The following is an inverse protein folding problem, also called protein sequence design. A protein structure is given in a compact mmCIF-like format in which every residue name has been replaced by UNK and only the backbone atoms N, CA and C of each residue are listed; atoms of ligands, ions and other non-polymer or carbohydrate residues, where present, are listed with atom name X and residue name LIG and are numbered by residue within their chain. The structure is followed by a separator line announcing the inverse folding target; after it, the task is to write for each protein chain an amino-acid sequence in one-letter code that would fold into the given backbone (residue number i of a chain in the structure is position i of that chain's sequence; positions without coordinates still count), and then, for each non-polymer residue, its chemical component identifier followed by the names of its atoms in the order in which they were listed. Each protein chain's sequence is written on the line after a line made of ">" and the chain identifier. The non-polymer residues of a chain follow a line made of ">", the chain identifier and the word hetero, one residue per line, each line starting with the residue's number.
data_IF_926500017159
#
_entry.id   IF_926500017159
#
_cell.length_a   1.000
_cell.length_b   1.000
_cell.length_c   1.000
_cell.angle_alpha   90.00
_cell.angle_beta   90.00
_cell.angle_gamma   90.00
#
_symmetry.space_group_name_H-M   'P 1'
#
loop_
_entity.id
_entity.type
_entity.pdbx_description
1 polymer ?
#
# COMPACT_ATOMS: atom_id res chain seq x y z
N UNK A 1 -43.97 20.76 -24.88
CA UNK A 1 -42.90 21.54 -24.88
C UNK A 1 -42.23 21.85 -23.97
N UNK A 2 -42.86 21.66 -22.73
CA UNK A 2 -42.01 22.14 -21.43
C UNK A 2 -41.32 20.67 -20.81
N UNK A 3 -41.96 19.48 -21.06
CA UNK A 3 -41.38 18.39 -20.30
C UNK A 3 -40.06 18.28 -21.37
N UNK A 4 -39.79 18.60 -22.53
CA UNK A 4 -38.72 18.23 -23.27
C UNK A 4 -37.67 19.70 -22.67
N UNK A 5 -37.66 20.45 -22.25
CA UNK A 5 -36.86 21.31 -21.14
C UNK A 5 -36.15 20.92 -20.17
N UNK A 6 -37.93 20.39 -19.21
CA UNK A 6 -37.61 20.04 -17.92
C UNK A 6 -36.72 18.89 -17.96
N UNK A 7 -36.46 17.73 -18.56
CA UNK A 7 -36.21 16.66 -18.32
C UNK A 7 -34.77 16.74 -18.34
N UNK A 8 -34.06 17.62 -19.50
CA UNK A 8 -32.57 17.63 -19.47
C UNK A 8 -32.02 18.49 -18.27
N UNK A 9 -32.83 19.37 -17.55
CA UNK A 9 -32.57 20.57 -16.59
C UNK A 9 -32.47 19.19 -15.21
N UNK A 10 -33.60 18.65 -14.98
CA UNK A 10 -33.39 17.90 -13.99
C UNK A 10 -32.38 16.74 -14.03
N UNK A 11 -32.57 15.92 -14.97
CA UNK A 11 -31.03 15.53 -14.95
C UNK A 11 -29.59 15.83 -15.14
N UNK A 12 -29.79 17.03 -15.47
CA UNK A 12 -28.62 17.86 -15.52
C UNK A 12 -28.17 18.36 -13.71
N UNK A 13 -29.48 18.49 -12.63
CA UNK A 13 -29.21 18.77 -11.56
C UNK A 13 -29.02 17.72 -10.14
N UNK A 14 -29.87 16.04 -11.29
CA UNK A 14 -29.18 15.03 -10.49
C UNK A 14 -27.97 14.77 -10.84
N UNK A 15 -27.20 14.71 -11.66
CA UNK A 15 -25.94 14.15 -12.03
C UNK A 15 -25.15 15.57 -11.16
N UNK A 16 -25.60 16.67 -11.15
CA UNK A 16 -24.50 17.38 -9.86
C UNK A 16 -24.63 17.04 -8.73
N UNK A 17 -25.56 16.90 -8.06
CA UNK A 17 -26.42 16.14 -6.92
C UNK A 17 -25.76 14.72 -6.35
N UNK A 18 -25.72 13.96 -7.50
CA UNK A 18 -24.93 12.74 -7.05
C UNK A 18 -23.85 13.05 -6.62
N UNK A 19 -22.98 13.75 -7.78
CA UNK A 19 -21.57 13.84 -8.16
C UNK A 19 -21.06 14.32 -6.48
N UNK A 20 -21.81 15.49 -5.77
CA UNK A 20 -21.84 15.98 -4.76
C UNK A 20 -22.17 15.08 -3.55
N UNK A 21 -23.06 14.05 -3.50
CA UNK A 21 -23.00 12.95 -2.53
C UNK A 21 -21.60 11.99 -2.62
N UNK A 22 -21.79 11.94 -3.75
CA UNK A 22 -20.48 10.69 -3.91
C UNK A 22 -19.06 11.48 -3.40
N UNK A 23 -18.91 12.78 -3.38
CA UNK A 23 -17.52 12.94 -2.93
C UNK A 23 -17.84 13.13 -1.49
N UNK A 24 -19.06 13.52 -0.96
CA UNK A 24 -18.57 13.45 0.73
C UNK A 24 -18.91 11.83 1.14
N UNK A 25 -19.18 10.69 0.55
CA UNK A 25 -19.91 10.01 1.09
C UNK A 25 -17.83 9.12 0.76
N UNK A 26 -17.10 9.47 0.08
CA UNK A 26 -15.71 8.87 -0.32
C UNK A 26 -15.00 9.26 0.79
N UNK A 27 -15.51 10.46 1.25
CA UNK A 27 -14.55 11.02 2.34
C UNK A 27 -15.15 10.97 3.77
N UNK A 28 -16.21 10.00 3.91
CA UNK A 28 -16.16 9.90 5.37
C UNK A 28 -15.73 7.87 6.04
N UNK A 29 -15.49 8.58 7.13
CA UNK A 29 -14.39 7.09 7.79
C UNK A 29 -15.08 5.64 7.78
N UNK A 30 -15.16 5.12 7.52
CA UNK A 30 -15.42 3.49 8.30
C UNK A 30 -16.27 3.97 9.73
N UNK A 31 -17.43 2.70 9.72
CA UNK A 31 -17.53 2.40 10.97
C UNK A 31 -16.16 1.55 11.62
N UNK A 32 -16.31 1.91 12.75
CA UNK A 32 -15.11 0.88 13.69
C UNK A 32 -15.93 -0.75 14.06
N UNK A 33 -15.20 -1.20 14.49
CA UNK A 33 -15.72 -2.56 15.26
C UNK A 33 -16.24 -1.88 17.03
N UNK A 34 -17.03 -2.68 17.62
CA UNK A 34 -17.16 -2.03 19.48
C UNK A 34 -16.08 -2.70 20.22
N UNK A 35 -15.10 -3.35 19.78
CA UNK A 35 -13.72 -4.08 20.28
C UNK A 35 -13.08 -2.93 19.60
N UNK A 36 -12.90 -1.91 19.06
CA UNK A 36 -11.82 -1.06 18.62
C UNK A 36 -11.92 -0.21 20.38
N UNK A 37 -10.82 0.24 20.93
CA UNK A 37 -11.01 1.33 22.10
C UNK A 37 -10.74 2.32 21.56
N UNK A 38 -11.44 3.30 21.98
CA UNK A 38 -11.87 5.25 21.75
C UNK A 38 -9.84 5.31 22.61
N UNK A 39 -9.64 6.27 21.29
CA UNK A 39 -8.60 7.10 21.19
C UNK A 39 -7.81 7.77 20.32
N UNK A 40 -7.04 8.74 20.82
CA UNK A 40 -6.23 9.56 19.59
C UNK A 40 -5.67 9.23 18.99
N UNK A 41 -4.71 8.25 19.26
CA UNK A 41 -3.53 7.62 18.53
C UNK A 41 -3.10 6.39 18.92
N UNK A 42 -2.10 5.93 18.13
CA UNK A 42 -1.60 4.44 18.46
C UNK A 42 -0.90 4.05 19.79
N UNK A 43 -1.03 5.25 20.88
CA UNK A 43 -0.54 4.74 22.45
C UNK A 43 -1.84 3.87 23.09
N UNK A 44 -3.18 4.31 22.57
CA UNK A 44 -4.35 3.99 23.36
C UNK A 44 -4.79 2.44 22.94
N UNK A 45 -4.10 1.73 21.74
CA UNK A 45 -4.41 0.36 21.14
C UNK A 45 -3.88 -0.49 22.26
N UNK A 46 -4.75 -1.30 22.43
CA UNK A 46 -5.48 -1.97 23.19
C UNK A 46 -3.98 -3.51 23.36
N UNK A 47 -3.02 -3.46 23.77
CA UNK A 47 -2.57 -5.05 23.68
C UNK A 47 -3.33 -6.36 23.71
N UNK A 48 -3.15 -7.03 22.71
CA UNK A 48 -4.00 -8.29 22.71
C UNK A 48 -3.14 -9.69 23.27
N UNK A 49 -1.98 -9.55 22.86
CA UNK A 49 -1.30 -10.88 23.69
C UNK A 49 0.29 -10.48 23.09
N UNK A 50 1.59 -11.12 23.82
CA UNK A 50 2.57 -11.28 23.43
C UNK A 50 2.89 -12.47 23.06
N UNK A 51 4.18 -12.57 22.57
CA UNK A 51 4.48 -14.19 21.96
C UNK A 51 5.65 -14.08 21.92
N UNK A 52 6.57 -15.24 22.38
CA UNK A 52 7.75 -15.10 22.61
C UNK A 52 8.33 -14.51 23.99
N UNK A 53 9.60 -14.28 23.82
CA UNK A 53 10.34 -13.43 24.61
C UNK A 53 11.72 -13.04 23.39
N UNK A 54 11.80 -11.71 23.85
CA UNK A 54 13.09 -10.62 23.54
C UNK A 54 14.36 -11.50 23.74
N UNK A 55 15.13 -11.73 22.95
CA UNK A 55 16.70 -12.36 22.68
C UNK A 55 17.21 -11.28 23.74
N UNK A 56 18.35 -11.86 24.45
CA UNK A 56 19.02 -11.11 25.06
C UNK A 56 20.34 -11.43 24.53
N UNK A 57 21.17 -10.29 24.16
CA UNK A 57 22.66 -10.76 23.43
C UNK A 57 23.34 -10.02 24.57
N UNK A 58 24.67 -10.83 24.67
CA UNK A 58 25.86 -10.92 25.26
C UNK A 58 26.67 -9.70 24.69
N UNK A 59 26.22 -8.87 23.67
CA UNK A 59 27.03 -7.74 22.94
C UNK A 59 26.00 -6.93 22.40
N UNK A 60 26.28 -5.44 22.45
CA UNK A 60 25.91 -4.43 21.37
C UNK A 60 24.91 -4.66 20.18
N UNK A 61 23.79 -5.00 19.67
CA UNK A 61 23.30 -5.61 18.38
C UNK A 61 23.39 -3.98 17.73
N UNK A 62 24.26 -4.10 16.31
CA UNK A 62 23.96 -3.23 15.78
C UNK A 62 22.83 -3.47 15.13
N UNK A 63 22.44 -2.39 14.38
CA UNK A 63 20.90 -2.16 13.15
C UNK A 63 21.50 -2.71 11.88
N UNK A 64 20.42 -2.90 11.11
CA UNK A 64 20.62 -3.24 9.49
C UNK A 64 21.27 -2.30 8.90
N UNK A 65 21.50 -0.78 9.02
CA UNK A 65 21.98 0.04 8.60
C UNK A 65 23.27 -0.46 8.78
N UNK A 66 23.76 -0.03 10.08
CA UNK A 66 25.36 -0.18 10.58
C UNK A 66 25.81 -1.22 9.68
N UNK A 67 25.37 -2.59 9.65
CA UNK A 67 25.94 -3.87 9.12
C UNK A 67 26.13 -3.74 7.74
N UNK A 68 24.84 -2.98 7.18
CA UNK A 68 24.82 -3.23 5.24
C UNK A 68 25.70 -2.13 5.42
N UNK A 69 26.01 -0.87 5.60
CA UNK A 69 27.07 -0.19 5.41
C UNK A 69 28.40 -0.41 5.57
N UNK A 70 28.76 -0.95 7.08
CA UNK A 70 29.87 -1.61 7.48
C UNK A 70 30.36 -2.81 6.26
N UNK A 71 29.38 -3.74 5.47
CA UNK A 71 29.56 -4.35 4.44
C UNK A 71 30.02 -3.93 3.40
N UNK A 72 30.08 -2.71 3.23
CA UNK A 72 29.80 -2.16 2.15
C UNK A 72 28.99 -2.59 0.67
N UNK A 73 28.06 -2.89 0.97
CA UNK A 73 27.00 -3.84 0.06
C UNK A 73 25.19 -2.60 0.35
N UNK A 74 25.77 -2.14 1.24
CA UNK A 74 24.06 -0.93 1.56
C UNK A 74 24.51 0.96 1.74
N UNK A 75 24.35 1.21 0.16
CA UNK A 75 24.93 2.45 -0.25
C UNK A 75 24.08 3.67 -0.31
N UNK A 76 23.49 4.92 1.09
CA UNK A 76 22.52 5.25 0.62
C UNK A 76 22.63 6.30 0.42
N UNK A 77 24.29 6.93 0.11
CA UNK A 77 24.50 8.06 -0.45
C UNK A 77 24.39 8.24 -1.86
N UNK A 78 24.45 6.88 -2.56
CA UNK A 78 24.26 6.45 -3.89
C UNK A 78 22.60 6.79 -3.88
N UNK A 79 21.69 6.33 -3.45
CA UNK A 79 20.82 5.86 -3.70
C UNK A 79 19.98 7.56 -3.49
N UNK A 80 20.52 8.20 -2.43
CA UNK A 80 19.82 10.02 -2.21
C UNK A 80 20.70 10.48 -3.70
N UNK A 81 21.64 10.45 -4.48
CA UNK A 81 22.48 10.75 -5.53
C UNK A 81 20.99 10.61 -6.67
N UNK A 82 20.60 9.21 -7.00
CA UNK A 82 19.84 8.77 -8.18
C UNK A 82 18.45 8.87 -7.53
N UNK A 83 17.80 9.18 -6.75
CA UNK A 83 16.70 9.66 -6.34
C UNK A 83 16.03 10.41 -4.94
N UNK A 84 16.87 10.88 -4.47
CA UNK A 84 16.90 11.65 -2.88
C UNK A 84 17.05 11.08 -1.38
N UNK A 85 16.37 11.60 -0.58
CA UNK A 85 16.70 10.81 0.65
C UNK A 85 15.46 9.77 0.60
N UNK A 86 15.67 8.61 1.49
CA UNK A 86 15.25 7.83 1.89
C UNK A 86 15.10 6.59 0.53
N UNK A 87 16.05 6.11 -0.37
CA UNK A 87 16.56 5.54 -1.61
C UNK A 87 17.72 4.76 -1.09
N UNK A 88 18.09 3.66 -1.36
CA UNK A 88 19.43 3.24 -1.61
C UNK A 88 19.67 2.45 -1.92
N UNK A 89 21.18 2.10 -2.22
CA UNK A 89 21.18 0.79 -3.49
C UNK A 89 21.86 -0.33 -2.72
N UNK A 90 21.75 -1.53 -2.88
CA UNK A 90 22.11 -2.63 -2.42
C UNK A 90 22.66 -3.22 -3.84
N UNK A 91 23.93 -4.48 -2.97
CA UNK A 91 25.07 -4.28 -3.81
C UNK A 91 25.19 -5.99 -3.58
N UNK A 92 26.08 -6.43 -4.58
CA UNK A 92 26.40 -7.61 -4.03
C UNK A 92 25.50 -9.14 -3.73
N UNK A 93 25.93 -9.46 -1.99
CA UNK A 93 25.10 -10.41 -1.62
C UNK A 93 23.92 -10.10 -0.92
N UNK A 94 23.49 -9.09 -0.42
CA UNK A 94 22.41 -8.06 -0.26
C UNK A 94 21.52 -8.22 -0.73
N UNK A 95 21.91 -7.74 -2.37
CA UNK A 95 21.12 -7.95 -3.50
C UNK A 95 20.37 -9.24 -3.63
N UNK A 96 21.52 -9.95 -3.41
CA UNK A 96 21.15 -11.46 -3.69
C UNK A 96 20.03 -11.68 -2.41
N UNK A 97 20.46 -11.63 -1.57
CA UNK A 97 19.78 -11.78 -0.04
C UNK A 97 18.38 -11.27 -0.38
N UNK A 98 17.78 -10.10 -0.46
CA UNK A 98 16.97 -9.16 -0.89
C UNK A 98 15.94 -10.49 -2.18
N UNK A 99 16.46 -10.73 -3.19
CA UNK A 99 15.50 -11.16 -3.98
C UNK A 99 15.44 -13.03 -3.44
N UNK A 100 16.36 -13.73 -2.96
CA UNK A 100 16.33 -14.60 -2.07
C UNK A 100 15.02 -14.96 -0.98
N UNK A 101 14.75 -13.56 -0.18
CA UNK A 101 13.94 -13.49 0.75
C UNK A 101 12.69 -13.44 -0.36
N UNK A 102 12.46 -12.60 -0.93
CA UNK A 102 11.03 -12.78 -1.79
C UNK A 102 11.16 -13.95 -2.56
N UNK A 103 11.88 -14.70 -2.97
CA UNK A 103 11.51 -15.92 -3.57
C UNK A 103 10.88 -16.84 -2.23
N UNK A 104 11.61 -16.74 -1.30
CA UNK A 104 11.12 -17.40 -0.07
C UNK A 104 10.02 -17.35 0.43
N UNK A 105 9.35 -16.07 0.59
CA UNK A 105 7.91 -15.65 1.12
C UNK A 105 7.04 -15.89 0.29
N UNK A 106 7.26 -16.14 -1.50
CA UNK A 106 6.43 -16.47 -2.56
C UNK A 106 5.82 -17.39 -2.49
N UNK A 107 7.46 -18.46 -2.21
CA UNK A 107 7.40 -20.18 -1.98
C UNK A 107 6.37 -20.68 -1.07
N UNK A 108 6.42 -19.78 0.22
CA UNK A 108 5.75 -20.13 1.58
C UNK A 108 4.28 -20.05 0.96
N UNK A 109 4.01 -19.06 0.48
CA UNK A 109 2.71 -19.09 0.15
C UNK A 109 2.00 -19.28 -0.59
N UNK A 110 2.46 -19.77 -2.08
CA UNK A 110 1.71 -20.41 -2.90
C UNK A 110 1.67 -22.07 -2.19
N UNK A 111 3.18 -22.40 -1.79
CA UNK A 111 3.05 -23.96 -1.44
C UNK A 111 1.99 -24.69 0.06
N UNK A 112 2.21 -23.94 0.86
CA UNK A 112 1.87 -24.13 2.22
C UNK A 112 0.58 -22.92 2.36
N UNK A 113 0.66 -21.69 1.92
CA UNK A 113 -0.84 -21.11 2.27
C UNK A 113 -1.75 -20.82 1.40
N UNK A 114 -1.53 -21.73 -0.25
CA UNK A 114 -2.50 -22.14 -0.96
C UNK A 114 -2.98 -20.54 -1.76
N UNK A 115 -1.99 -19.80 -1.55
CA UNK A 115 -1.83 -18.66 -2.69
C UNK A 115 -1.82 -18.53 -3.87
N UNK A 116 -2.38 -18.28 -5.02
CA UNK A 116 -1.85 -18.02 -6.41
C UNK A 116 -1.18 -16.74 -6.63
N UNK A 117 0.47 -17.16 -6.95
CA UNK A 117 0.87 -16.29 -6.92
C UNK A 117 0.38 -15.76 -8.81
N UNK A 118 0.74 -14.36 -8.64
CA UNK A 118 0.12 -13.01 -9.64
C UNK A 118 1.04 -11.94 -9.85
N UNK A 119 1.14 -11.93 -10.97
CA UNK A 119 2.01 -10.63 -11.31
C UNK A 119 1.54 -9.54 -12.07
N UNK A 120 1.02 -8.55 -11.33
CA UNK A 120 -0.19 -7.46 -11.29
C UNK A 120 1.09 -6.32 -11.79
N UNK A 121 -0.12 -5.15 -12.90
CA UNK A 121 0.96 -4.12 -13.22
C UNK A 121 1.12 -3.13 -12.50
N UNK A 122 2.28 -2.50 -12.23
CA UNK A 122 2.67 -1.42 -10.91
C UNK A 122 2.43 -0.37 -11.61
N UNK A 123 1.49 0.04 -12.45
CA UNK A 123 0.50 1.33 -12.68
C UNK A 123 -0.65 0.95 -12.97
N UNK A 124 -1.74 2.13 -12.73
CA UNK A 124 -3.01 1.97 -12.22
C UNK A 124 -3.49 2.71 -12.46
N UNK A 125 -4.89 3.44 -12.94
CA UNK A 125 -5.73 3.88 -13.40
C UNK A 125 -6.66 4.49 -11.97
N UNK A 126 -6.70 6.09 -12.03
CA UNK A 126 -7.61 6.78 -10.99
C UNK A 126 -8.27 5.67 -10.21
N UNK A 127 -9.61 5.35 -10.82
CA UNK A 127 -10.61 4.71 -10.44
C UNK A 127 -9.95 3.19 -9.51
N UNK A 128 -9.08 2.23 -10.06
CA UNK A 128 -8.19 0.98 -9.53
C UNK A 128 -7.80 1.81 -8.08
N UNK A 129 -7.03 3.01 -8.10
CA UNK A 129 -6.58 3.38 -6.56
C UNK A 129 -7.55 3.59 -5.84
N UNK A 130 -8.92 4.58 -6.42
CA UNK A 130 -10.13 5.07 -5.58
C UNK A 130 -10.76 3.62 -4.93
N UNK A 131 -10.70 2.46 -5.78
CA UNK A 131 -11.33 1.29 -5.39
C UNK A 131 -10.74 0.58 -3.70
N UNK A 132 -9.38 0.78 -3.81
CA UNK A 132 -8.73 0.66 -2.63
C UNK A 132 -8.62 1.39 -1.52
N UNK A 133 -9.80 2.88 -2.03
CA UNK A 133 -9.72 3.90 -0.48
C UNK A 133 -8.42 4.44 -0.88
N UNK A 134 -7.16 4.42 -1.72
CA UNK A 134 -5.96 5.18 -1.85
C UNK A 134 -6.26 6.20 -1.74
N UNK A 135 -7.49 7.02 -3.19
CA UNK A 135 -7.54 8.15 -3.36
C UNK A 135 -9.17 8.28 -2.95
N UNK A 136 -9.81 9.57 -2.85
CA UNK A 136 -8.45 10.64 -2.71
C UNK A 136 -8.06 10.82 -1.21
N UNK A 137 -7.78 10.65 -0.19
CA UNK A 137 -7.06 10.41 0.46
C UNK A 137 -5.47 10.53 1.01
N UNK A 138 -5.32 9.79 0.40
CA UNK A 138 -3.75 10.10 0.49
C UNK A 138 -2.82 9.99 -0.74
N UNK A 139 -3.61 10.76 -1.63
CA UNK A 139 -3.27 11.65 -2.94
C UNK A 139 -2.15 12.12 -3.06
N UNK A 140 -1.56 13.03 -1.66
CA UNK A 140 -0.06 13.11 -1.72
C UNK A 140 0.49 12.04 -1.33
N UNK A 141 0.32 10.81 -0.84
CA UNK A 141 1.34 9.95 -0.85
C UNK A 141 1.84 9.33 -1.97
N UNK A 142 1.04 9.87 -2.94
CA UNK A 142 1.63 8.71 -4.21
C UNK A 142 1.94 9.60 -5.24
N UNK A 143 2.73 9.12 -5.95
CA UNK A 143 3.41 9.42 -7.33
C UNK A 143 1.98 9.44 -8.79
N UNK A 144 1.92 10.21 -9.14
CA UNK A 144 1.07 10.27 -10.23
C UNK A 144 1.68 10.66 -11.61
N UNK A 145 1.38 10.35 -12.80
CA UNK A 145 2.07 10.05 -14.02
C UNK A 145 1.23 11.07 -14.76
N UNK A 146 2.49 11.97 -15.84
CA UNK A 146 1.54 12.68 -16.72
C UNK A 146 0.85 12.35 -17.62
N UNK A 147 0.12 11.07 -17.61
CA UNK A 147 -0.95 10.93 -18.85
C UNK A 147 -1.62 9.75 -17.58
N UNK A 148 -2.01 10.20 -16.57
CA UNK A 148 -3.24 9.91 -15.69
C UNK A 148 -2.94 8.36 -15.37
N UNK A 149 -1.85 8.03 -15.00
CA UNK A 149 -1.93 7.05 -14.55
C UNK A 149 -1.07 7.30 -12.80
N UNK A 150 -0.83 5.92 -11.98
CA UNK A 150 -0.60 6.05 -10.63
C UNK A 150 0.79 4.91 -10.29
N UNK A 151 1.52 5.07 -9.86
CA UNK A 151 2.37 4.20 -9.19
C UNK A 151 1.60 3.32 -8.01
N UNK A 152 1.82 1.85 -8.20
CA UNK A 152 0.93 1.84 -6.90
C UNK A 152 1.86 1.69 -5.60
N UNK A 153 1.03 1.77 -4.54
CA UNK A 153 1.78 1.82 -2.60
C UNK A 153 1.99 0.30 -2.54
N UNK A 154 0.94 -0.44 -3.36
CA UNK A 154 0.91 -1.54 -2.73
C UNK A 154 0.56 -2.61 -3.32
N UNK A 155 1.12 -4.06 -3.79
CA UNK A 155 -0.09 -5.11 -5.07
C UNK A 155 -1.23 -5.40 -4.39
N UNK A 156 -2.14 -5.12 -3.01
CA UNK A 156 -2.99 -5.09 -2.96
C UNK A 156 -4.18 -3.82 -3.93
N UNK A 157 -3.76 -2.72 -3.92
CA UNK A 157 -4.37 -1.99 -5.20
C UNK A 157 -4.51 -2.78 -6.81
N UNK A 158 -3.88 -3.55 -7.57
CA UNK A 158 -4.22 -4.12 -8.95
C UNK A 158 -4.93 -5.38 -8.15
N UNK A 159 -4.67 -6.14 -7.09
CA UNK A 159 -5.02 -7.36 -6.75
C UNK A 159 -6.25 -7.12 -6.26
N UNK A 160 -6.97 -6.43 -5.17
CA UNK A 160 -8.17 -6.12 -4.72
C UNK A 160 -9.22 -6.24 -6.21
N UNK A 161 -8.58 -4.83 -6.98
CA UNK A 161 -9.55 -4.26 -8.34
C UNK A 161 -9.51 -5.71 -9.52
N UNK A 162 -8.57 -7.03 -9.24
CA UNK A 162 -9.19 -7.75 -10.14
C UNK A 162 -10.41 -8.36 -10.62
N UNK A 163 -11.08 -8.00 -9.23
CA UNK A 163 -12.44 -8.16 -9.35
C UNK A 163 -13.92 -7.27 -9.65
N UNK A 164 -13.15 -5.98 -9.36
CA UNK A 164 -13.88 -4.48 -9.20
C UNK A 164 -15.09 -4.81 -10.58
N UNK A 165 -16.10 -4.44 -10.17
CA UNK A 165 -17.29 -4.19 -10.80
C UNK A 165 -17.36 -5.78 -11.72
N UNK A 166 -17.61 -6.98 -10.94
CA UNK A 166 -17.32 -8.14 -11.54
C UNK A 166 -18.39 -8.95 -10.73
N UNK A 167 -19.23 -9.63 -11.22
CA UNK A 167 -19.88 -10.82 -10.12
C UNK A 167 -19.11 -12.25 -10.42
N UNK A 168 -18.42 -12.46 -8.96
CA UNK A 168 -17.40 -13.58 -8.73
C UNK A 168 -18.60 -14.85 -8.22
N UNK A 169 -17.92 -15.80 -9.17
CA UNK A 169 -18.69 -17.34 -8.93
C UNK A 169 -18.25 -17.65 -7.81
N UNK A 170 -19.28 -18.57 -7.04
CA UNK A 170 -19.22 -18.92 -5.53
C UNK A 170 -18.67 -19.72 -5.60
N UNK A 171 -17.84 -20.38 -6.51
CA UNK A 171 -16.93 -21.73 -6.73
C UNK A 171 -15.26 -21.70 -6.46
N UNK A 172 -15.46 -19.98 -7.38
CA UNK A 172 -13.98 -19.15 -7.05
C UNK A 172 -13.56 -18.62 -5.95
N UNK A 173 -14.46 -19.03 -5.16
CA UNK A 173 -14.28 -18.17 -3.39
C UNK A 173 -14.00 -19.34 -2.54
N UNK A 174 -12.73 -19.11 -1.59
CA UNK A 174 -11.84 -18.23 -1.44
C UNK A 174 -10.96 -17.70 -2.32
N UNK A 175 -11.06 -16.61 -2.95
CA UNK A 175 -9.29 -16.61 -3.86
C UNK A 175 -8.66 -15.23 -2.87
N UNK A 176 -7.17 -16.58 -3.04
CA UNK A 176 -6.34 -15.89 -2.55
C UNK A 176 -5.23 -15.51 -3.12
N UNK A 177 -4.10 -14.61 -3.06
CA UNK A 177 -3.77 -13.78 -4.53
C UNK A 177 -2.78 -13.29 -3.35
N UNK A 178 -1.25 -13.24 -3.90
CA UNK A 178 0.11 -13.08 -3.60
C UNK A 178 0.68 -12.24 -4.20
N UNK A 179 1.39 -11.65 -3.99
CA UNK A 179 2.12 -11.15 -5.29
C UNK A 179 3.91 -10.08 -4.69
N UNK A 180 4.82 -10.09 -5.52
CA UNK A 180 5.81 -9.58 -5.50
C UNK A 180 6.21 -8.32 -6.34
N UNK A 181 6.35 -7.04 -6.09
CA UNK A 181 5.92 -5.71 -6.82
C UNK A 181 7.00 -4.85 -5.92
N UNK A 182 7.14 -3.90 -6.75
CA UNK A 182 7.89 -2.74 -6.55
C UNK A 182 6.65 -1.99 -5.82
N UNK A 183 6.74 -0.71 -4.78
CA UNK A 183 5.70 -0.08 -3.98
C UNK A 183 5.84 1.04 -3.88
N UNK A 184 5.51 2.26 -4.39
CA UNK A 184 5.54 3.40 -4.19
C UNK A 184 4.96 4.81 -3.53
N UNK A 185 5.67 4.72 -1.98
CA UNK A 185 5.23 6.33 -1.62
C UNK A 185 5.94 7.85 -1.62
N UNK A 186 5.51 8.23 -1.43
CA UNK A 186 5.87 9.70 -1.72
C UNK A 186 6.40 9.97 0.17
N UNK A 187 5.47 9.44 1.05
CA UNK A 187 5.87 9.63 2.06
C UNK A 187 6.11 10.82 2.87
N UNK A 188 5.13 11.56 2.06
CA UNK A 188 5.11 13.39 2.45
C UNK A 188 4.67 13.82 4.24
N UNK A 189 3.92 12.90 4.72
CA UNK A 189 3.58 13.20 6.10
C UNK A 189 4.38 12.62 7.05
N UNK A 190 5.80 12.30 6.78
CA UNK A 190 6.60 11.17 7.90
C UNK A 190 7.72 11.85 8.18
N UNK A 191 7.82 13.71 7.89
CA UNK A 191 8.60 14.43 8.46
C UNK A 191 8.65 14.26 10.02
N UNK A 192 10.42 13.69 10.61
CA UNK A 192 10.58 13.99 11.82
C UNK A 192 10.28 12.11 12.54
N UNK A 193 9.49 11.54 11.82
CA UNK A 193 9.26 10.01 12.22
C UNK A 193 10.96 9.34 11.90
N UNK A 194 10.77 8.02 12.64
CA UNK A 194 12.19 7.22 12.10
C UNK A 194 12.05 7.29 10.80
N UNK A 195 12.95 7.59 9.86
CA UNK A 195 12.99 7.60 8.49
C UNK A 195 14.64 6.98 8.17
N UNK A 196 15.48 6.20 9.03
CA UNK A 196 16.48 5.81 8.87
C UNK A 196 15.86 4.55 8.72
N UNK A 197 16.78 3.38 7.69
CA UNK A 197 16.83 2.05 6.85
C UNK A 197 15.71 1.75 6.20
N UNK A 198 15.80 0.61 5.74
CA UNK A 198 14.65 0.10 4.51
C UNK A 198 13.36 -0.83 5.74
N UNK A 199 13.47 -0.86 6.61
CA UNK A 199 12.25 -0.94 7.59
C UNK A 199 10.82 -0.49 7.25
N UNK A 200 9.72 -0.56 6.66
CA UNK A 200 9.01 0.65 6.83
C UNK A 200 7.55 -0.35 6.66
#
# INVERSE_FOLDING_TARGET
>A
AKLKEDIPALETQEAELTKKINTHLISIPNILDDIVPDGEDEAENALLRSVGEKPVFSFTPLDHVDIGEGLGQMDFAAGARLSGARFVVLQGQLARLERALAAFMLDVHTKEHGYLETLPPALVRTQTMTGTGQLPKFAEDLFHTTDDRWLIPTAEVPLTNMVADTIVPRDALPMRLTAFTPCFRAEAGSAGRDTRGLIR
#
